data_IF_840240513433
#
_entry.id   IF_840240513433
#
_cell.length_a   1.000
_cell.length_b   1.000
_cell.length_c   1.000
_cell.angle_alpha   90.00
_cell.angle_beta   90.00
_cell.angle_gamma   90.00
#
_symmetry.space_group_name_H-M   'P 1'
#
loop_
_entity.id
_entity.type
_entity.pdbx_description
1 polymer ?
#
# COMPACT_ATOMS: atom_id res chain seq x y z
N UNK A 1 6.10 -4.89 -11.30
CA UNK A 1 5.17 -5.08 -12.25
C UNK A 1 3.97 -4.57 -11.19
N UNK A 2 2.58 -4.53 -12.01
CA UNK A 2 1.57 -3.65 -12.30
C UNK A 2 0.88 -4.69 -11.21
N UNK A 3 0.82 -6.31 -11.44
CA UNK A 3 0.47 -7.30 -10.80
C UNK A 3 0.77 -7.98 -9.93
N UNK A 4 1.65 -7.71 -9.15
CA UNK A 4 2.88 -8.08 -7.52
C UNK A 4 1.69 -6.78 -7.03
N UNK A 5 0.74 -7.84 -6.07
CA UNK A 5 0.05 -7.33 -5.01
C UNK A 5 0.62 -7.86 -3.91
N UNK A 6 1.48 -6.61 -2.89
CA UNK A 6 1.48 -6.70 -1.97
C UNK A 6 -0.27 -6.32 -1.18
N UNK A 7 0.15 -6.78 0.27
CA UNK A 7 -1.24 -6.09 0.85
C UNK A 7 -1.45 -7.26 2.44
N UNK A 8 -1.62 -6.64 3.46
CA UNK A 8 -1.93 -7.44 4.42
C UNK A 8 -3.19 -7.46 5.48
N UNK A 9 -3.33 -6.03 5.31
CA UNK A 9 -4.91 -5.59 6.42
C UNK A 9 -6.55 -6.15 5.28
N UNK A 10 -7.00 -7.11 5.74
CA UNK A 10 -7.98 -7.42 5.23
C UNK A 10 -9.26 -6.74 6.20
N UNK A 11 -10.27 -5.94 5.60
CA UNK A 11 -11.44 -6.11 6.22
C UNK A 11 -12.74 -7.01 6.06
N UNK A 12 -12.78 -7.78 6.82
CA UNK A 12 -14.18 -8.76 6.98
C UNK A 12 -15.35 -8.41 6.54
N UNK A 13 -15.61 -7.41 7.64
CA UNK A 13 -17.29 -7.05 7.36
C UNK A 13 -17.58 -6.32 5.67
N UNK A 14 -16.56 -5.89 5.23
CA UNK A 14 -16.74 -5.31 3.95
C UNK A 14 -15.76 -5.50 2.59
N UNK A 15 -14.80 -6.85 3.09
CA UNK A 15 -14.33 -7.54 1.88
C UNK A 15 -13.02 -6.72 1.41
N UNK A 16 -12.73 -5.64 1.91
CA UNK A 16 -12.02 -4.70 1.28
C UNK A 16 -10.63 -5.68 1.75
N UNK A 17 -9.44 -5.51 0.91
CA UNK A 17 -8.33 -5.37 1.54
C UNK A 17 -7.14 -4.76 1.08
N UNK A 18 -5.74 -3.99 1.85
CA UNK A 18 -4.90 -3.32 1.50
C UNK A 18 -4.39 -3.58 0.53
N UNK A 19 -3.59 -2.90 -0.36
CA UNK A 19 -3.25 -3.36 -1.94
C UNK A 19 -1.95 -2.29 -2.33
N UNK A 20 -0.57 -2.97 -2.41
CA UNK A 20 0.34 -2.00 -2.81
C UNK A 20 0.92 -2.59 -3.96
N UNK A 21 0.49 -2.34 -5.50
CA UNK A 21 0.92 -2.60 -6.74
C UNK A 21 2.37 -2.58 -7.19
N UNK A 22 3.09 -3.31 -7.04
CA UNK A 22 4.35 -3.18 -7.83
C UNK A 22 5.67 -3.10 -6.40
N UNK A 23 4.48 -3.23 -5.09
CA UNK A 23 5.41 -3.40 -3.96
C UNK A 23 6.46 -5.16 -3.76
N UNK A 24 7.63 -4.94 -4.62
CA UNK A 24 8.44 -6.37 -4.63
C UNK A 24 9.33 -6.68 -2.84
N UNK A 25 9.43 -7.39 -2.50
CA UNK A 25 10.22 -8.24 -1.77
C UNK A 25 11.12 -9.11 -2.24
N UNK A 26 12.57 -9.01 -2.25
CA UNK A 26 13.29 -10.11 -2.95
C UNK A 26 13.92 -10.81 -2.09
N UNK A 27 13.72 -10.95 -0.53
CA UNK A 27 14.17 -11.57 0.62
C UNK A 27 15.81 -11.66 0.82
N UNK A 28 16.29 -10.65 -0.46
CA UNK A 28 17.65 -10.01 -0.05
C UNK A 28 18.11 -8.63 -0.30
N UNK A 29 18.67 -8.17 0.73
CA UNK A 29 18.55 -6.84 1.42
C UNK A 29 19.26 -6.18 0.32
N UNK A 30 20.64 -6.74 -0.29
CA UNK A 30 21.83 -6.01 -1.80
C UNK A 30 20.18 -6.15 -2.55
N UNK A 31 19.61 -6.59 -3.31
CA UNK A 31 18.65 -6.57 -4.04
C UNK A 31 17.50 -5.69 -3.98
N UNK A 32 17.20 -5.39 -2.82
CA UNK A 32 15.82 -4.63 -2.12
C UNK A 32 16.50 -3.45 -2.34
N UNK A 33 17.71 -3.20 -1.94
CA UNK A 33 18.25 -1.50 -1.94
C UNK A 33 18.74 -1.11 -3.23
N UNK A 34 18.77 -2.15 -4.67
CA UNK A 34 19.46 -1.56 -5.06
C UNK A 34 17.94 -1.15 -6.49
N UNK A 35 16.57 -2.18 -5.82
CA UNK A 35 15.48 -1.88 -7.09
C UNK A 35 15.44 -0.38 -5.83
N UNK A 36 15.08 -0.07 -4.70
CA UNK A 36 14.85 0.99 -4.15
C UNK A 36 16.23 2.44 -4.70
N UNK A 37 16.84 2.04 -5.04
CA UNK A 37 17.64 3.06 -5.67
C UNK A 37 17.54 3.55 -6.99
N UNK A 38 17.30 2.38 -7.78
CA UNK A 38 16.43 2.47 -9.34
C UNK A 38 14.99 3.24 -9.23
N UNK A 39 14.57 2.62 -8.66
CA UNK A 39 13.03 3.11 -8.39
C UNK A 39 12.91 5.26 -8.36
N UNK A 40 14.06 5.21 -7.31
CA UNK A 40 14.49 6.80 -6.41
C UNK A 40 14.42 7.29 -7.84
N UNK A 41 15.70 6.84 -8.60
CA UNK A 41 16.08 7.59 -9.49
C UNK A 41 15.16 7.91 -10.94
N UNK A 42 14.31 7.33 -10.74
CA UNK A 42 12.69 7.40 -12.21
C UNK A 42 11.62 8.17 -11.03
N UNK A 43 12.08 8.32 -10.08
CA UNK A 43 11.07 8.98 -9.42
C UNK A 43 9.39 8.51 -9.41
N UNK A 44 9.77 6.94 -9.06
CA UNK A 44 9.10 5.86 -8.82
C UNK A 44 8.62 5.42 -7.44
N UNK A 45 7.46 6.35 -6.80
CA UNK A 45 7.71 6.27 -5.21
C UNK A 45 6.57 4.82 -5.06
N UNK A 46 5.72 4.80 -3.96
CA UNK A 46 4.51 3.77 -3.36
C UNK A 46 3.37 4.37 -3.38
N UNK A 47 2.53 3.21 -4.22
CA UNK A 47 0.91 3.59 -3.85
C UNK A 47 0.44 2.61 -2.81
N UNK A 48 -0.94 2.99 -2.00
CA UNK A 48 -1.55 2.66 -0.95
C UNK A 48 -2.69 2.61 -1.94
N UNK A 49 -3.60 1.76 -2.26
CA UNK A 49 -4.59 1.73 -2.45
C UNK A 49 -5.83 0.08 -1.44
N UNK A 50 -6.95 0.38 -1.60
CA UNK A 50 -7.79 -0.79 -1.27
C UNK A 50 -8.47 -1.51 -2.52
N UNK A 51 -8.60 -2.80 -2.63
CA UNK A 51 -9.12 -3.76 -3.11
C UNK A 51 -10.40 -4.33 -2.41
N UNK A 52 -11.62 -4.49 -3.30
CA UNK A 52 -12.82 -4.85 -2.77
C UNK A 52 -12.56 -6.69 -3.34
N UNK A 53 -12.37 -7.53 -2.37
CA UNK A 53 -12.55 -8.72 -3.11
C UNK A 53 -13.80 -9.87 -3.92
N UNK A 54 -14.69 -8.89 -3.87
CA UNK A 54 -16.03 -9.47 -4.56
C UNK A 54 -16.37 -8.41 -5.78
N UNK A 55 -16.09 -7.11 -5.82
CA UNK A 55 -16.61 -6.31 -7.06
C UNK A 55 -15.66 -6.12 -7.66
N UNK A 56 -14.00 -7.26 -7.09
CA UNK A 56 -12.41 -6.82 -8.00
C UNK A 56 -12.44 -4.70 -8.02
N UNK A 57 -13.17 -4.00 -7.14
CA UNK A 57 -12.93 -2.86 -7.44
C UNK A 57 -11.99 -2.01 -6.51
N UNK A 58 -11.08 -1.09 -7.33
CA UNK A 58 -10.04 -0.84 -6.75
C UNK A 58 -9.85 0.70 -6.07
N UNK A 59 -9.58 1.05 -4.93
CA UNK A 59 -9.58 2.99 -4.38
C UNK A 59 -8.35 2.87 -4.06
N UNK A 60 -7.73 3.87 -4.60
CA UNK A 60 -6.50 4.94 -4.67
C UNK A 60 -6.64 5.10 -2.77
N UNK A 61 -5.97 5.56 -2.20
CA UNK A 61 -5.76 6.09 -1.02
C UNK A 61 -4.72 6.87 -0.57
N UNK A 62 -3.50 6.21 -0.88
CA UNK A 62 -2.44 7.49 -0.43
C UNK A 62 -1.29 7.12 -1.53
N UNK A 63 -0.59 8.10 -1.67
CA UNK A 63 0.89 8.01 -2.07
C UNK A 63 2.39 8.70 -1.76
N UNK A 64 3.50 8.10 -2.03
CA UNK A 64 4.86 8.69 -1.66
C UNK A 64 5.61 8.62 -2.45
N UNK A 65 6.52 9.37 -2.66
CA UNK A 65 7.64 9.12 -3.38
C UNK A 65 8.79 8.26 -2.31
N UNK A 66 8.95 7.56 -1.58
CA UNK A 66 9.50 6.76 -1.22
C UNK A 66 9.54 5.42 -1.74
N UNK A 67 10.25 4.37 -2.59
CA UNK A 67 10.17 3.44 -2.92
C UNK A 67 10.21 2.36 -2.12
N UNK A 68 9.29 0.92 -2.21
CA UNK A 68 9.39 0.37 -1.82
C UNK A 68 8.61 0.14 -0.31
N UNK A 69 7.78 1.05 0.35
CA UNK A 69 7.57 1.64 1.47
C UNK A 69 6.25 0.80 1.86
N UNK A 70 6.11 0.56 3.30
CA UNK A 70 5.27 -0.12 3.94
C UNK A 70 4.27 0.47 4.69
N UNK A 71 3.09 0.82 3.99
CA UNK A 71 2.00 1.95 4.79
C UNK A 71 1.60 1.57 6.77
N UNK A 72 1.80 0.43 6.78
CA UNK A 72 1.65 -0.54 8.13
C UNK A 72 0.14 0.21 8.22
N UNK A 73 -1.06 -0.38 7.44
CA UNK A 73 -2.06 -0.04 7.48
C UNK A 73 -3.15 -0.89 8.74
N UNK A 74 -4.12 -0.54 9.33
CA UNK A 74 -4.91 -1.03 10.07
C UNK A 74 -6.37 -0.89 9.95
N UNK A 75 -7.12 -1.53 10.03
CA UNK A 75 -8.77 -0.87 10.11
C UNK A 75 -8.93 -0.53 11.07
N UNK A 76 -9.66 0.38 11.52
CA UNK A 76 -9.94 0.85 12.93
C UNK A 76 -11.75 0.65 13.24
N UNK A 77 -12.44 0.52 11.94
CA UNK A 77 -13.68 0.11 11.97
C UNK A 77 -13.78 -0.28 10.37
N UNK A 78 -15.18 -0.71 10.46
CA UNK A 78 -15.54 -1.05 8.65
C UNK A 78 -15.55 -0.40 7.47
N UNK A 79 -15.38 0.80 8.01
CA UNK A 79 -15.49 2.28 7.23
C UNK A 79 -13.75 2.81 6.82
N UNK A 80 -13.10 3.03 8.27
CA UNK A 80 -12.03 3.44 8.17
C UNK A 80 -10.68 2.43 8.83
N UNK A 81 -9.89 3.21 8.00
CA UNK A 81 -8.71 2.56 7.46
C UNK A 81 -7.57 3.38 7.77
N UNK A 82 -6.88 2.99 8.90
CA UNK A 82 -5.39 3.91 9.33
C UNK A 82 -4.25 3.83 8.79
N UNK A 83 -3.31 4.69 8.16
CA UNK A 83 -2.06 4.15 7.44
C UNK A 83 -0.77 5.00 7.88
N UNK A 84 0.14 4.61 7.46
CA UNK A 84 1.43 5.33 8.33
C UNK A 84 1.99 6.07 7.52
N UNK A 85 2.93 7.29 6.86
CA UNK A 85 4.02 7.58 6.39
C UNK A 85 4.91 7.95 6.12
N UNK A 86 6.14 7.71 5.40
CA UNK A 86 7.68 7.93 6.06
C UNK A 86 8.34 8.66 6.69
N UNK A 87 7.76 9.70 7.48
CA UNK A 87 7.73 10.76 8.35
C UNK A 87 6.96 10.24 9.60
N UNK A 88 6.62 9.08 9.69
CA UNK A 88 5.97 8.35 10.90
C UNK A 88 4.17 9.23 11.38
N UNK A 89 3.89 10.21 10.09
CA UNK A 89 2.24 10.90 10.35
C UNK A 89 1.72 9.42 10.05
N UNK A 90 0.56 9.45 11.04
CA UNK A 90 -0.45 8.73 10.80
C UNK A 90 -1.99 9.08 10.50
N UNK A 91 -3.14 8.88 9.04
CA UNK A 91 -3.56 9.06 8.62
C UNK A 91 -4.69 8.21 8.90
N UNK A 92 -5.93 8.64 8.75
CA UNK A 92 -6.94 7.87 8.38
C UNK A 92 -7.80 8.29 7.22
N UNK A 93 -8.00 7.16 6.24
CA UNK A 93 -9.11 7.16 4.83
C UNK A 93 -9.76 6.56 5.65
N UNK A 94 -11.41 7.46 4.64
CA UNK A 94 -12.65 6.72 5.12
C UNK A 94 -13.45 6.26 4.05
N UNK A 95 -13.79 4.64 3.82
CA UNK A 95 -14.21 4.56 2.65
C UNK A 95 -15.86 4.58 2.17
N UNK A 96 -16.03 5.96 1.81
CA UNK A 96 -17.36 6.57 1.58
C UNK A 96 -17.96 7.42 2.27
N UNK A 97 -18.08 8.87 2.14
CA UNK A 97 -19.11 9.28 2.00
C UNK A 97 -19.34 9.52 0.25
#
# INVERSE_FOLDING_TARGET
PKDVLGGDALNLENGYITVHPGNVWFGVSELDQEERARRRAQDIGTELYIENLFTKKRQFVASTTEPLYYFKSKWLSDTELQYELPNGEKKIYKINE
#
